data_IF_785564411993
#
_entry.id   IF_785564411993
#
_cell.length_a   1.000
_cell.length_b   1.000
_cell.length_c   1.000
_cell.angle_alpha   90.00
_cell.angle_beta   90.00
_cell.angle_gamma   90.00
#
_symmetry.space_group_name_H-M   'P 1'
#
loop_
_entity.id
_entity.type
_entity.pdbx_description
1 polymer ?
#
# COMPACT_ATOMS: atom_id res chain seq x y z
N UNK A 1 4.68 -1.90 -34.44
CA UNK A 1 4.68 -1.28 -33.20
C UNK A 1 3.13 -1.24 -32.67
N UNK A 2 2.74 -2.55 -31.62
CA UNK A 2 1.52 -2.07 -30.93
C UNK A 2 1.59 -1.35 -29.84
N UNK A 3 0.43 -0.49 -29.62
CA UNK A 3 -0.18 0.15 -28.60
C UNK A 3 -1.05 -0.06 -27.68
N UNK A 4 -1.00 0.02 -26.59
CA UNK A 4 -1.51 0.08 -25.49
C UNK A 4 -2.00 1.01 -24.66
N UNK A 5 -3.40 0.93 -24.14
CA UNK A 5 -4.06 1.66 -23.34
C UNK A 5 -3.46 2.11 -21.87
N UNK A 6 -2.64 2.94 -21.19
CA UNK A 6 -1.98 2.98 -20.22
C UNK A 6 -2.44 4.65 -19.34
N UNK A 7 -2.78 4.15 -18.22
CA UNK A 7 -3.31 5.14 -17.28
C UNK A 7 -2.39 5.13 -16.03
N UNK A 8 -2.36 6.22 -15.42
CA UNK A 8 -2.16 6.87 -14.01
C UNK A 8 -3.80 6.67 -13.19
N UNK A 9 -3.73 6.09 -12.14
CA UNK A 9 -4.53 5.89 -11.28
C UNK A 9 -4.30 5.83 -9.86
N UNK A 10 -4.74 7.14 -8.92
CA UNK A 10 -4.70 7.28 -7.86
C UNK A 10 -5.27 6.71 -6.60
N UNK A 11 -4.60 5.54 -6.29
CA UNK A 11 -5.48 5.13 -4.98
C UNK A 11 -5.12 5.66 -4.03
N UNK A 12 -6.39 5.06 -3.08
CA UNK A 12 -6.26 5.42 -1.27
C UNK A 12 -7.34 6.88 -1.64
N UNK A 13 -7.74 7.41 -2.84
CA UNK A 13 -8.47 8.85 -2.78
C UNK A 13 -9.26 8.99 -3.88
N UNK A 14 -9.93 10.11 -4.09
CA UNK A 14 -10.85 10.43 -4.71
C UNK A 14 -10.76 12.06 -5.01
N UNK A 15 -9.62 12.49 -4.83
CA UNK A 15 -9.06 13.64 -5.89
C UNK A 15 -7.76 13.29 -6.56
N UNK A 16 -7.46 13.80 -7.73
CA UNK A 16 -6.62 13.61 -8.68
C UNK A 16 -5.02 13.94 -8.16
N UNK A 17 -3.58 13.30 -8.33
CA UNK A 17 -2.58 13.46 -8.20
C UNK A 17 -2.36 13.50 -6.42
N UNK A 18 -3.23 13.26 -6.29
CA UNK A 18 -3.11 12.69 -5.11
C UNK A 18 -2.80 11.10 -4.26
N UNK A 19 -3.42 10.70 -2.87
CA UNK A 19 -3.18 9.38 -3.04
C UNK A 19 -1.89 8.53 -3.59
N UNK A 20 -1.66 6.93 -3.73
CA UNK A 20 -0.48 6.32 -4.05
C UNK A 20 -1.32 5.67 -5.55
N UNK A 21 0.11 6.66 -6.48
CA UNK A 21 -0.16 6.27 -7.83
C UNK A 21 0.13 5.15 -8.53
N UNK A 22 -0.59 4.43 -9.00
CA UNK A 22 -0.47 3.04 -10.07
C UNK A 22 -0.60 3.35 -11.23
N UNK A 23 0.43 2.51 -12.01
CA UNK A 23 -0.05 2.48 -13.77
C UNK A 23 -0.82 1.33 -13.91
N UNK A 24 -1.76 1.49 -14.54
CA UNK A 24 -2.89 0.58 -14.84
C UNK A 24 -2.83 0.53 -16.35
N UNK A 25 -2.55 -0.74 -17.18
CA UNK A 25 -2.75 -1.41 -18.38
C UNK A 25 -3.52 -2.49 -18.43
N UNK A 26 -5.51 -1.65 -18.59
CA UNK A 26 -6.43 -2.57 -18.67
C UNK A 26 -6.46 -3.77 -19.66
N UNK A 27 -5.85 -3.91 -20.66
CA UNK A 27 -5.90 -4.73 -21.58
C UNK A 27 -4.30 -5.30 -22.07
N UNK A 28 -3.54 -5.85 -21.46
CA UNK A 28 -2.58 -6.97 -21.18
C UNK A 28 -2.31 -8.13 -21.93
N UNK A 29 -3.21 -8.48 -22.54
CA UNK A 29 -3.60 -9.98 -23.11
C UNK A 29 -2.03 -10.09 -24.55
N UNK A 30 -1.36 -10.94 -24.93
CA UNK A 30 -0.26 -10.91 -25.39
C UNK A 30 0.88 -9.68 -25.12
N UNK A 31 1.10 -9.26 -24.25
CA UNK A 31 2.27 -8.94 -23.76
C UNK A 31 3.15 -9.61 -23.15
N UNK A 32 4.74 -9.82 -23.60
CA UNK A 32 5.60 -10.70 -22.27
C UNK A 32 6.08 -10.16 -21.19
N UNK A 33 6.79 -10.61 -20.36
CA UNK A 33 7.30 -10.07 -18.92
C UNK A 33 8.26 -8.90 -19.36
N UNK A 34 8.68 -8.77 -19.95
CA UNK A 34 9.81 -8.06 -20.67
C UNK A 34 9.26 -6.80 -21.58
N UNK A 35 8.04 -6.38 -22.42
CA UNK A 35 7.46 -5.67 -22.52
C UNK A 35 6.57 -5.09 -21.27
N UNK A 36 5.98 -5.89 -20.40
CA UNK A 36 5.52 -5.13 -19.06
C UNK A 36 6.33 -4.51 -18.16
N UNK A 37 7.48 -4.83 -18.29
CA UNK A 37 8.55 -3.93 -16.91
C UNK A 37 8.91 -3.24 -18.27
N UNK A 38 8.80 -3.11 -19.17
CA UNK A 38 9.28 -1.62 -20.26
C UNK A 38 8.35 -0.93 -20.15
N UNK A 39 6.82 -1.17 -20.11
CA UNK A 39 6.06 -0.59 -19.77
C UNK A 39 5.91 0.25 -18.84
N UNK A 40 6.07 -0.75 -17.37
CA UNK A 40 6.26 -0.31 -15.95
C UNK A 40 7.57 0.82 -15.71
N UNK A 41 8.49 0.43 -16.29
CA UNK A 41 9.38 1.85 -16.16
C UNK A 41 9.84 3.15 -16.98
N UNK A 42 8.50 2.87 -18.29
CA UNK A 42 8.00 4.14 -18.78
C UNK A 42 7.44 5.16 -17.80
N UNK A 43 6.53 4.38 -17.02
CA UNK A 43 4.89 4.77 -16.34
C UNK A 43 5.69 5.58 -15.31
N UNK A 44 6.98 5.08 -14.75
CA UNK A 44 7.41 5.70 -13.47
C UNK A 44 6.61 5.40 -12.45
N UNK A 45 5.59 4.33 -12.24
CA UNK A 45 4.81 4.88 -10.74
C UNK A 45 5.25 3.45 -9.93
N UNK A 46 5.31 3.53 -8.99
CA UNK A 46 5.86 2.40 -8.07
C UNK A 46 5.64 0.91 -8.84
N UNK A 47 3.99 0.82 -8.61
CA UNK A 47 3.40 -0.31 -9.22
C UNK A 47 2.81 0.00 -10.58
N UNK A 48 2.87 -1.39 -11.59
CA UNK A 48 1.44 -0.85 -12.67
C UNK A 48 1.04 -2.24 -12.75
N UNK A 49 -0.40 -2.46 -12.95
CA UNK A 49 -1.20 -3.54 -13.15
C UNK A 49 -1.52 -3.58 -14.29
N UNK A 50 -1.25 -5.03 -14.79
CA UNK A 50 -1.16 -5.51 -16.11
C UNK A 50 -2.55 -6.13 -16.02
N UNK A 51 -3.48 -5.56 -16.60
CA UNK A 51 -5.13 -6.61 -16.39
C UNK A 51 -4.93 -7.75 -17.57
N UNK A 52 -5.27 -9.11 -17.48
CA UNK A 52 -5.22 -10.02 -18.49
C UNK A 52 -6.51 -11.05 -18.42
N UNK A 53 -6.81 -11.62 -19.43
CA UNK A 53 -7.81 -12.61 -19.18
C UNK A 53 -6.85 -14.03 -18.30
N UNK A 54 -8.12 -14.64 -17.38
CA UNK A 54 -7.90 -16.05 -16.49
C UNK A 54 -8.62 -17.08 -16.82
N UNK A 55 -7.96 -18.42 -16.71
CA UNK A 55 -8.90 -19.28 -17.14
C UNK A 55 -9.46 -19.78 -15.87
N UNK A 56 -8.79 -19.21 -14.82
CA UNK A 56 -9.44 -19.85 -13.14
C UNK A 56 -9.85 -19.05 -12.51
N UNK A 57 -10.43 -17.27 -12.66
CA UNK A 57 -10.60 -16.38 -12.29
C UNK A 57 -11.43 -15.51 -13.03
N UNK A 58 -12.17 -14.73 -12.56
CA UNK A 58 -12.93 -13.57 -13.70
C UNK A 58 -11.39 -12.80 -14.63
N UNK A 59 -10.04 -12.28 -13.57
CA UNK A 59 -9.28 -11.51 -14.67
C UNK A 59 -7.90 -12.10 -14.04
N UNK A 60 -7.09 -11.99 -14.49
CA UNK A 60 -5.75 -11.64 -14.07
C UNK A 60 -5.02 -10.69 -13.99
N UNK A 61 -4.05 -10.56 -12.63
CA UNK A 61 -3.16 -9.12 -12.76
C UNK A 61 -1.80 -9.90 -12.49
N UNK A 62 -1.58 -8.99 -13.10
CA UNK A 62 0.74 -9.12 -13.07
C UNK A 62 0.90 -7.46 -12.77
N UNK A 63 1.63 -7.60 -11.59
CA UNK A 63 2.61 -6.70 -11.05
C UNK A 63 3.96 -6.36 -11.60
N UNK A 64 3.77 -5.04 -11.53
CA UNK A 64 5.41 -4.25 -12.21
C UNK A 64 5.94 -3.13 -11.15
N UNK A 65 7.02 -3.34 -10.42
CA UNK A 65 7.48 -2.15 -10.75
C UNK A 65 8.60 -1.82 -11.57
N UNK A 66 8.83 -0.25 -12.02
CA UNK A 66 10.14 -0.34 -13.13
C UNK A 66 11.10 -0.99 -13.54
N UNK A 67 11.82 -2.02 -11.95
CA UNK A 67 12.91 -3.09 -12.18
C UNK A 67 12.19 -4.14 -12.34
N UNK A 68 11.29 -5.07 -11.36
CA UNK A 68 11.27 -6.19 -11.40
C UNK A 68 9.52 -6.64 -11.21
N UNK A 69 8.90 -7.67 -11.42
CA UNK A 69 8.11 -8.22 -11.47
C UNK A 69 7.64 -8.05 -9.89
N UNK A 70 6.34 -8.30 -8.99
CA UNK A 70 6.11 -8.74 -7.72
C UNK A 70 4.89 -9.31 -7.90
N UNK A 71 4.83 -9.80 -6.63
CA UNK A 71 3.73 -10.89 -6.87
C UNK A 71 2.39 -10.83 -6.50
N UNK A 72 2.59 -9.58 -6.11
CA UNK A 72 1.11 -8.72 -5.16
C UNK A 72 1.20 -7.42 -4.56
N UNK A 73 0.30 -6.70 -5.39
CA UNK A 73 0.59 -5.42 -5.07
C UNK A 73 -1.15 -4.74 -4.51
N UNK A 74 -1.11 -4.01 -2.98
CA UNK A 74 -2.85 -4.39 -2.60
C UNK A 74 -3.22 -2.80 -3.48
N UNK A 75 -2.48 -1.40 -3.70
CA UNK A 75 -3.09 -0.24 -4.32
C UNK A 75 -3.32 -0.18 -5.72
N UNK A 76 -2.06 -1.31 -6.82
CA UNK A 76 -2.06 -1.55 -7.65
C UNK A 76 -3.95 -2.08 -8.29
N UNK A 77 -4.03 -3.13 -6.83
CA UNK A 77 -5.03 -3.99 -7.26
C UNK A 77 -6.63 -2.82 -7.22
N UNK A 78 -6.26 -2.32 -6.24
CA UNK A 78 -7.71 -1.28 -5.98
C UNK A 78 -7.52 -0.37 -6.91
N UNK A 79 -6.55 0.43 -7.65
CA UNK A 79 -6.50 0.81 -9.08
C UNK A 79 -7.17 0.64 -10.07
N UNK A 80 -6.75 -0.42 -10.14
CA UNK A 80 -6.95 -1.36 -11.38
C UNK A 80 -8.66 -1.49 -11.46
N UNK A 81 -8.83 -1.88 -9.96
CA UNK A 81 -10.19 -2.76 -9.94
C UNK A 81 -11.38 -1.33 -9.94
N UNK A 82 -10.58 0.06 -9.42
CA UNK A 82 -11.74 1.32 -9.40
C UNK A 82 -11.79 1.74 -11.14
N UNK A 83 -10.75 1.23 -11.44
CA UNK A 83 -10.59 1.93 -12.97
C UNK A 83 -12.13 0.86 -13.97
N UNK A 84 -11.77 -0.53 -13.76
CA UNK A 84 -13.00 -1.50 -13.84
C UNK A 84 -14.32 -1.05 -13.83
N UNK A 85 -14.72 -0.39 -12.60
CA UNK A 85 -15.87 -0.01 -12.25
C UNK A 85 -16.40 1.11 -12.93
N UNK A 86 -15.42 2.17 -13.07
CA UNK A 86 -15.83 3.26 -13.67
C UNK A 86 -15.99 3.26 -15.17
N UNK A 87 -15.35 2.30 -15.59
CA UNK A 87 -15.81 1.88 -17.25
C UNK A 87 -17.33 0.65 -17.26
N UNK A 88 -17.63 0.37 -16.43
CA UNK A 88 -18.92 -0.57 -16.54
C UNK A 88 -18.58 -1.53 -16.66
N UNK A 89 -17.18 -2.21 -16.56
CA UNK A 89 -17.05 -3.46 -16.57
C UNK A 89 -16.65 -4.46 -15.30
N UNK A 90 -17.13 -3.84 -14.37
CA UNK A 90 -17.81 -4.20 -13.03
C UNK A 90 -18.36 -4.09 -12.23
N UNK A 91 -19.51 -4.83 -12.02
CA UNK A 91 -20.42 -4.45 -10.92
C UNK A 91 -20.14 -4.44 -9.64
N UNK A 92 -20.91 -4.12 -8.47
CA UNK A 92 -20.35 -4.33 -7.14
C UNK A 92 -20.84 -5.65 -6.84
N UNK A 93 -20.37 -5.75 -6.11
CA UNK A 93 -19.73 -7.06 -5.88
C UNK A 93 -18.42 -8.38 -5.33
N UNK A 94 -18.79 -9.15 -5.26
CA UNK A 94 -17.79 -10.62 -4.76
C UNK A 94 -16.45 -10.24 -6.55
N UNK A 95 -15.00 -10.36 -7.00
CA UNK A 95 -14.83 -10.63 -8.05
C UNK A 95 -13.26 -11.45 -7.83
N UNK A 96 -13.20 -12.63 -8.35
CA UNK A 96 -12.13 -13.52 -8.23
C UNK A 96 -10.70 -12.77 -8.88
N UNK A 97 -9.93 -12.37 -8.55
CA UNK A 97 -8.98 -12.16 -9.15
C UNK A 97 -7.18 -13.74 -9.24
N UNK A 98 -7.06 -13.57 -10.03
CA UNK A 98 -5.29 -14.38 -10.16
C UNK A 98 -4.51 -13.87 -10.18
N UNK A 99 -3.55 -14.06 -9.52
CA UNK A 99 -2.45 -13.39 -8.66
C UNK A 99 -1.20 -14.02 -8.91
N UNK A 100 -0.02 -14.08 -8.32
CA UNK A 100 1.09 -15.24 -8.73
C UNK A 100 1.03 -16.03 -7.35
N UNK A 101 0.46 -15.01 -6.48
CA UNK A 101 0.15 -15.83 -4.97
C UNK A 101 -1.34 -16.90 -4.66
N UNK A 102 -2.13 -16.77 -5.72
CA UNK A 102 -3.00 -17.50 -6.22
C UNK A 102 -4.45 -16.94 -6.61
N UNK A 103 -5.83 -17.14 -6.30
CA UNK A 103 -6.41 -16.55 -6.65
C UNK A 103 -7.35 -15.59 -5.02
N UNK A 104 -7.61 -14.49 -5.69
CA UNK A 104 -7.77 -13.60 -4.59
C UNK A 104 -9.25 -13.06 -4.64
N UNK A 105 -10.10 -13.10 -3.37
CA UNK A 105 -11.33 -12.82 -3.50
C UNK A 105 -11.33 -10.89 -3.42
N UNK A 106 -11.69 -10.01 -4.65
CA UNK A 106 -11.77 -8.79 -4.46
C UNK A 106 -13.15 -8.11 -4.48
N UNK A 107 -13.55 -7.26 -3.37
CA UNK A 107 -15.03 -6.65 -3.05
C UNK A 107 -15.11 -5.43 -3.68
N UNK A 108 -16.31 -5.21 -4.37
CA UNK A 108 -16.13 -3.38 -5.13
C UNK A 108 -17.59 -3.32 -4.40
N UNK A 109 -17.43 -2.04 -3.46
CA UNK A 109 -18.79 -2.21 -2.89
C UNK A 109 -19.46 -0.73 -4.06
N UNK A 110 -20.59 -0.63 -3.22
CA UNK A 110 -21.50 0.15 -4.12
C UNK A 110 -21.27 1.43 -4.31
N UNK A 111 -20.15 2.43 -3.26
CA UNK A 111 -19.91 3.80 -3.31
C UNK A 111 -18.54 3.75 -4.17
N UNK A 112 -18.02 2.46 -4.69
CA UNK A 112 -16.87 2.61 -4.94
C UNK A 112 -15.65 1.80 -4.77
N UNK A 113 -15.53 1.39 -3.22
CA UNK A 113 -14.92 0.90 -2.07
C UNK A 113 -14.39 -0.36 -3.07
N UNK A 114 -13.09 -0.13 -3.34
CA UNK A 114 -12.08 -1.74 -3.12
C UNK A 114 -11.50 -2.39 -1.98
N UNK A 115 -12.39 -3.51 -2.11
CA UNK A 115 -11.30 -4.14 -0.53
C UNK A 115 -11.02 -5.24 -1.08
N UNK A 116 -9.49 -5.54 -0.46
CA UNK A 116 -8.92 -7.02 -0.18
C UNK A 116 -8.62 -7.57 1.19
N UNK A 117 -8.64 -8.73 1.40
CA UNK A 117 -8.51 -9.73 2.05
C UNK A 117 -6.63 -9.76 2.51
N UNK A 118 -6.66 -9.23 3.54
CA UNK A 118 -5.42 -9.50 3.72
C UNK A 118 -4.90 -10.77 4.45
N UNK A 119 -3.29 -11.29 4.41
CA UNK A 119 -3.34 -12.56 4.96
C UNK A 119 -3.51 -12.35 6.51
N UNK A 120 -3.16 -13.58 7.07
CA UNK A 120 -3.59 -13.32 8.48
C UNK A 120 -2.74 -12.67 9.37
N UNK A 121 -2.74 -11.61 10.46
CA UNK A 121 -1.97 -11.08 10.77
C UNK A 121 -1.44 -11.63 11.55
N UNK A 122 0.02 -11.53 12.09
CA UNK A 122 0.65 -11.98 13.13
C UNK A 122 1.30 -10.68 13.64
N UNK A 123 1.11 -10.33 15.15
CA UNK A 123 1.43 -9.19 16.24
C UNK A 123 2.22 -9.49 17.11
N UNK A 124 3.41 -8.91 17.16
CA UNK A 124 4.55 -9.28 18.25
C UNK A 124 5.11 -7.92 18.76
N UNK A 125 4.64 -7.71 19.95
CA UNK A 125 4.85 -6.34 21.25
C UNK A 125 6.20 -6.36 20.98
N UNK A 126 6.72 -5.46 20.95
CA UNK A 126 8.54 -5.48 21.40
C UNK A 126 9.29 -4.15 22.51
N UNK A 127 10.08 -4.69 23.28
CA UNK A 127 10.68 -3.47 24.16
C UNK A 127 11.75 -3.10 23.29
N UNK A 128 11.63 -1.93 23.00
CA UNK A 128 12.49 -1.31 22.18
C UNK A 128 13.36 -0.05 22.85
N UNK A 129 14.48 0.76 22.76
CA UNK A 129 15.22 1.72 22.75
C UNK A 129 14.57 3.01 22.14
N UNK A 130 13.92 3.32 23.11
CA UNK A 130 12.60 4.68 23.05
C UNK A 130 13.85 5.60 22.37
N UNK A 131 14.73 6.25 22.92
CA UNK A 131 16.10 7.24 22.61
C UNK A 131 16.36 6.72 21.34
N UNK A 132 16.89 5.51 20.90
CA UNK A 132 16.92 5.34 19.56
C UNK A 132 16.25 5.11 18.88
N UNK A 133 14.76 4.91 18.96
CA UNK A 133 13.75 5.28 18.15
C UNK A 133 13.36 6.46 17.75
N UNK A 134 12.99 7.63 18.60
CA UNK A 134 13.08 9.17 18.68
C UNK A 134 14.37 9.57 17.78
N UNK A 135 15.53 8.77 17.83
CA UNK A 135 16.25 9.70 17.23
C UNK A 135 16.07 9.00 15.67
N UNK A 136 15.77 8.43 15.75
CA UNK A 136 15.71 7.54 13.87
C UNK A 136 14.58 8.17 13.11
N UNK A 137 13.70 8.45 13.92
CA UNK A 137 12.55 9.24 13.58
C UNK A 137 12.36 10.85 13.39
N UNK A 138 13.29 11.09 14.29
CA UNK A 138 13.51 12.64 14.10
C UNK A 138 12.77 13.14 15.08
N UNK A 139 12.26 12.57 16.38
CA UNK A 139 10.81 13.16 16.77
C UNK A 139 11.68 13.33 18.44
N UNK A 140 10.86 14.29 19.71
CA UNK A 140 11.29 14.01 20.96
C UNK A 140 10.65 12.36 21.37
N UNK A 141 11.49 11.93 22.76
CA UNK A 141 11.36 10.49 23.06
C UNK A 141 10.34 10.58 24.12
N UNK A 142 9.42 11.93 24.23
CA UNK A 142 8.44 11.83 25.13
C UNK A 142 7.89 11.69 24.37
N UNK A 143 7.68 12.12 22.83
CA UNK A 143 6.09 11.44 22.44
C UNK A 143 5.95 9.83 21.43
N UNK A 144 7.21 9.44 22.20
CA UNK A 144 6.98 7.75 21.91
C UNK A 144 6.83 7.51 23.84
N UNK A 145 7.16 7.88 24.27
CA UNK A 145 7.30 7.42 26.05
C UNK A 145 5.77 7.56 26.66
N UNK A 146 5.19 8.40 26.24
CA UNK A 146 3.75 8.68 27.03
C UNK A 146 3.00 7.70 26.37
N UNK A 147 2.67 7.76 25.61
CA UNK A 147 1.92 6.87 24.51
C UNK A 147 2.47 5.40 24.61
N UNK A 148 3.83 5.16 24.21
CA UNK A 148 4.17 3.61 24.30
C UNK A 148 4.24 2.98 25.64
N UNK A 149 3.56 3.81 26.98
CA UNK A 149 2.96 3.04 28.18
C UNK A 149 1.96 1.93 28.57
N UNK A 150 1.32 2.85 26.78
CA UNK A 150 -0.23 1.82 27.17
C UNK A 150 -0.09 1.33 25.49
N UNK A 151 0.73 1.54 24.48
CA UNK A 151 0.43 0.93 23.43
C UNK A 151 2.03 1.03 23.11
N UNK A 152 2.63 -0.45 23.47
CA UNK A 152 4.13 -0.83 22.90
C UNK A 152 4.35 -0.79 21.70
N UNK A 153 4.92 -0.48 21.47
CA UNK A 153 5.67 -0.78 19.93
C UNK A 153 5.28 -2.37 19.38
N UNK A 154 5.35 -2.24 18.24
CA UNK A 154 5.11 -3.76 18.39
C UNK A 154 5.83 -3.77 16.41
N UNK A 155 6.08 -5.52 16.36
CA UNK A 155 6.07 -5.79 14.59
C UNK A 155 4.63 -6.41 14.28
N UNK A 156 4.30 -5.60 13.60
CA UNK A 156 2.94 -6.34 13.19
C UNK A 156 2.79 -6.88 11.78
N UNK A 157 2.60 -7.73 10.79
CA UNK A 157 2.31 -7.99 9.64
C UNK A 157 0.71 -8.28 9.09
N UNK A 158 0.16 -8.10 8.23
CA UNK A 158 -0.44 -9.16 7.03
C UNK A 158 -0.03 -9.22 5.80
N UNK A 159 1.20 -9.23 5.69
CA UNK A 159 2.23 -10.08 4.58
C UNK A 159 3.76 -9.52 4.88
N UNK A 160 3.55 -7.86 4.55
CA UNK A 160 4.60 -7.68 4.85
C UNK A 160 4.90 -7.07 6.58
N UNK A 161 5.97 -7.18 7.47
CA UNK A 161 6.09 -6.62 8.61
C UNK A 161 6.62 -5.11 8.58
N UNK A 162 6.20 -4.61 9.58
CA UNK A 162 6.54 -3.37 9.88
C UNK A 162 6.64 -3.14 11.45
N UNK A 163 7.49 -1.92 11.89
CA UNK A 163 7.55 -1.54 13.19
C UNK A 163 6.20 -0.73 13.03
N UNK A 164 5.30 -1.05 13.95
CA UNK A 164 4.07 -0.42 14.65
C UNK A 164 4.36 0.67 15.37
N UNK A 165 4.36 2.04 15.54
CA UNK A 165 5.18 2.53 16.57
C UNK A 165 3.88 4.14 16.82
N UNK A 166 3.57 4.22 17.88
CA UNK A 166 2.64 5.15 18.29
C UNK A 166 3.48 5.99 18.58
N UNK A 167 2.94 7.51 18.19
CA UNK A 167 3.51 9.16 18.51
C UNK A 167 2.50 9.67 19.12
N UNK A 168 2.83 10.35 20.25
CA UNK A 168 1.65 11.31 20.89
C UNK A 168 1.20 12.55 20.15
N UNK A 169 0.01 12.92 19.44
CA UNK A 169 -0.42 14.10 18.52
C UNK A 169 0.57 13.89 17.55
N UNK A 170 -0.33 14.75 17.00
CA UNK A 170 -0.15 15.32 15.26
C UNK A 170 1.19 16.25 14.96
N UNK A 171 1.06 16.72 15.94
CA UNK A 171 2.28 18.05 16.03
C UNK A 171 3.61 17.40 16.20
N UNK A 172 4.05 16.51 17.33
CA UNK A 172 4.88 15.48 16.92
C UNK A 172 5.17 14.40 15.42
N UNK A 173 4.18 13.63 15.37
CA UNK A 173 4.28 12.88 13.94
C UNK A 173 4.27 13.82 12.72
N UNK A 174 3.98 15.04 12.65
CA UNK A 174 4.36 16.07 11.93
C UNK A 174 5.25 16.67 11.62
N UNK A 175 6.24 16.75 13.10
CA UNK A 175 7.35 17.75 12.71
C UNK A 175 8.40 16.84 12.83
N UNK A 176 8.15 15.02 12.75
CA UNK A 176 9.00 14.30 12.54
C UNK A 176 10.32 14.24 10.96
N UNK A 177 11.31 13.83 11.36
CA UNK A 177 12.61 13.99 10.26
C UNK A 177 13.49 13.15 10.57
N UNK A 178 12.77 12.31 9.55
CA UNK A 178 12.95 10.40 9.40
C UNK A 178 15.09 10.36 9.36
N UNK A 179 15.48 9.80 9.67
CA UNK A 179 17.23 9.59 9.29
C UNK A 179 16.78 8.16 8.53
N UNK A 180 16.52 7.98 7.07
CA UNK A 180 16.71 6.78 6.88
C UNK A 180 17.24 5.57 6.41
N UNK A 181 18.52 6.35 6.91
CA UNK A 181 19.70 5.00 7.02
C UNK A 181 19.37 4.22 8.56
N UNK A 182 19.15 5.00 9.80
CA UNK A 182 18.56 4.73 11.04
C UNK A 182 17.46 3.98 11.08
N UNK A 183 16.58 4.48 10.15
CA UNK A 183 15.11 3.55 10.10
C UNK A 183 15.66 2.49 9.44
N UNK A 184 16.43 2.29 8.29
CA UNK A 184 16.64 0.80 7.91
C UNK A 184 17.77 -0.07 8.84
N UNK A 185 18.63 0.45 9.31
CA UNK A 185 18.62 -0.41 10.17
C UNK A 185 18.48 -0.88 11.48
N UNK A 186 17.28 -0.17 11.83
CA UNK A 186 16.95 -0.29 13.08
C UNK A 186 15.28 -0.89 12.38
N UNK A 187 14.73 -1.33 11.34
CA UNK A 187 13.65 -2.07 10.73
C UNK A 187 14.31 -3.67 10.19
N UNK A 188 15.71 -3.28 9.61
CA UNK A 188 16.25 -4.89 9.62
C UNK A 188 16.34 -5.54 10.72
N UNK A 189 16.91 -4.91 11.84
CA UNK A 189 17.36 -5.80 13.16
C UNK A 189 15.94 -6.51 13.79
N UNK A 190 14.85 -5.91 13.66
CA UNK A 190 13.93 -6.93 13.61
C UNK A 190 12.78 -7.43 12.28
N UNK A 191 13.66 -7.77 11.45
CA UNK A 191 12.95 -8.26 10.91
C UNK A 191 11.79 -7.89 10.00
N UNK A 192 11.92 -6.24 10.04
CA UNK A 192 10.73 -4.91 9.48
C UNK A 192 11.12 -4.51 8.28
N UNK A 193 10.36 -4.20 6.99
CA UNK A 193 10.16 -3.40 6.04
C UNK A 193 10.42 -1.57 6.42
N UNK A 194 10.29 -1.10 7.40
CA UNK A 194 10.06 -0.05 7.77
C UNK A 194 9.02 0.19 9.16
N UNK A 195 9.11 1.39 9.10
CA UNK A 195 8.38 2.17 10.50
C UNK A 195 7.56 2.69 9.76
N UNK A 196 6.32 2.11 10.32
CA UNK A 196 4.89 2.77 10.71
C UNK A 196 4.35 3.34 11.58
N UNK A 197 4.96 4.63 11.41
CA UNK A 197 4.20 6.04 12.61
C UNK A 197 3.05 6.01 12.54
N UNK A 198 2.26 6.49 14.03
CA UNK A 198 0.68 7.10 13.60
C UNK A 198 0.49 7.42 15.05
N UNK A 199 -0.40 8.07 14.91
CA UNK A 199 -1.48 8.70 15.99
C UNK A 199 -2.96 8.59 15.83
N UNK A 200 -3.60 9.15 17.39
CA UNK A 200 -5.09 9.26 17.15
C UNK A 200 -5.61 10.64 17.25
N UNK A 201 -4.43 11.40 16.71
CA UNK A 201 -4.53 12.79 16.51
C UNK A 201 -4.75 13.38 14.79
N UNK A 202 -5.52 13.31 14.14
CA UNK A 202 -5.64 13.38 12.82
C UNK A 202 -6.46 14.71 12.44
N UNK A 203 -5.50 14.76 11.26
CA UNK A 203 -6.39 16.25 10.26
C UNK A 203 -7.94 16.49 9.78
N UNK A 204 -8.10 15.59 9.78
CA UNK A 204 -9.39 14.67 9.22
C UNK A 204 -10.80 14.53 10.56
N UNK A 205 -11.60 15.35 10.93
CA UNK A 205 -12.46 14.79 12.20
C UNK A 205 -12.79 13.65 12.05
N UNK A 206 -12.98 13.33 11.06
CA UNK A 206 -13.64 11.47 10.85
C UNK A 206 -12.60 10.25 10.84
N UNK A 207 -11.45 10.92 10.62
CA UNK A 207 -10.15 9.85 10.63
C UNK A 207 -10.17 9.16 11.87
N UNK A 208 -10.13 7.66 12.03
CA UNK A 208 -9.17 7.35 13.30
C UNK A 208 -7.79 7.56 13.75
N UNK A 209 -7.12 7.50 12.01
CA UNK A 209 -5.32 7.52 12.82
C UNK A 209 -4.76 8.53 11.47
N UNK A 210 -3.77 9.41 12.19
CA UNK A 210 -2.62 9.87 11.03
C UNK A 210 -2.03 8.58 11.20
N UNK A 211 -1.19 8.64 9.94
CA UNK A 211 0.27 7.45 10.05
C UNK A 211 1.15 7.99 8.93
N UNK A 212 2.16 7.92 9.04
CA UNK A 212 3.45 8.06 8.50
C UNK A 212 4.12 6.54 8.09
N UNK A 213 4.35 6.42 6.53
CA UNK A 213 5.32 4.61 6.63
C UNK A 213 6.47 5.02 5.64
N UNK A 214 7.93 4.88 6.74
CA UNK A 214 8.90 4.88 6.19
C UNK A 214 9.88 3.28 6.33
N UNK A 215 10.17 3.47 4.63
CA UNK A 215 10.99 2.10 4.50
C UNK A 215 11.65 2.29 3.41
N UNK A 216 12.81 2.92 4.11
CA UNK A 216 14.24 2.94 3.17
C UNK A 216 14.64 2.01 2.89
N UNK A 217 14.84 0.80 3.59
CA UNK A 217 15.64 -0.16 3.77
C UNK A 217 14.81 -1.11 2.32
N UNK A 218 13.72 -1.09 1.24
CA UNK A 218 13.15 -1.01 0.47
C UNK A 218 13.36 -0.30 -0.72
N UNK A 219 13.90 1.08 -0.44
CA UNK A 219 14.17 1.97 -1.79
C UNK A 219 12.94 3.29 -1.64
N UNK A 220 12.02 3.01 -0.50
CA UNK A 220 10.34 4.23 -0.37
C UNK A 220 11.32 5.26 0.86
N UNK A 221 11.74 6.33 0.84
CA UNK A 221 11.81 6.61 2.20
C UNK A 221 10.54 7.34 3.17
N UNK A 222 9.51 7.67 2.68
CA UNK A 222 8.16 7.51 2.65
C UNK A 222 6.94 7.55 1.78
N UNK A 223 6.42 6.35 2.20
CA UNK A 223 5.09 5.71 0.99
C UNK A 223 4.09 7.18 1.53
N UNK A 224 3.14 7.62 0.20
CA UNK A 224 1.82 8.07 0.41
C UNK A 224 0.84 7.07 1.10
N UNK A 225 0.71 6.08 0.54
CA UNK A 225 -0.46 5.56 1.06
C UNK A 225 0.01 3.74 1.14
N UNK A 226 0.16 3.10 2.65
CA UNK A 226 0.38 2.04 2.30
C UNK A 226 -0.38 1.03 3.18
N UNK A 227 -1.55 0.39 2.26
CA UNK A 227 -2.38 -0.26 2.66
C UNK A 227 -1.77 -1.83 3.37
N UNK A 228 -0.78 -2.30 3.35
CA UNK A 228 -0.08 -3.50 3.92
C UNK A 228 0.18 -3.55 5.60
N UNK A 229 0.38 -1.78 5.78
CA UNK A 229 1.23 -1.45 7.07
C UNK A 229 -0.39 -1.01 7.87
N UNK A 230 -1.07 -0.04 7.16
CA UNK A 230 -2.62 -0.15 7.88
C UNK A 230 -3.14 -1.32 8.42
N UNK A 231 -3.11 -2.44 7.55
CA UNK A 231 -3.84 -3.21 7.57
C UNK A 231 -3.13 -4.09 9.06
N UNK A 232 -2.13 -4.17 8.82
CA UNK A 232 -1.27 -4.98 10.56
C UNK A 232 -1.34 -3.41 11.13
N UNK A 233 -1.35 -2.12 11.00
CA UNK A 233 -1.73 -1.57 12.38
C UNK A 233 -3.17 -2.18 12.75
N UNK A 234 -3.84 -1.59 12.15
CA UNK A 234 -5.28 -2.23 12.94
C UNK A 234 -5.25 -3.60 13.56
N UNK A 235 -5.23 -4.46 12.88
CA UNK A 235 -4.75 -5.68 13.78
C UNK A 235 -3.69 -5.71 15.23
N UNK A 236 -2.45 -4.94 15.07
CA UNK A 236 -1.82 -4.70 16.43
C UNK A 236 -3.34 -3.63 17.51
N UNK A 237 -3.68 -2.69 16.63
CA UNK A 237 -4.72 -1.60 17.86
C UNK A 237 -5.91 -2.53 18.37
N UNK A 238 -6.53 -3.74 17.93
CA UNK A 238 -7.27 -4.61 18.36
C UNK A 238 -6.59 -5.91 19.35
N UNK A 239 -5.30 -6.20 18.92
CA UNK A 239 -4.93 -6.78 19.96
C UNK A 239 -3.99 -6.41 21.59
N UNK A 240 -3.74 -5.37 21.33
CA UNK A 240 -3.55 -4.54 22.30
C UNK A 240 -4.47 -3.59 23.24
N UNK A 241 -5.90 -3.98 22.50
CA UNK A 241 -7.32 -3.39 23.18
C UNK A 241 -7.13 -1.64 23.15
N UNK A 242 -6.74 -1.09 22.39
CA UNK A 242 -5.85 0.04 21.78
C UNK A 242 -8.11 0.95 21.95
N UNK A 243 -9.12 0.42 21.91
CA UNK A 243 -10.47 0.65 22.25
C UNK A 243 -11.18 0.09 23.11
N UNK A 244 -12.32 0.97 23.79
CA UNK A 244 -13.50 0.46 24.18
C UNK A 244 -13.95 -0.45 23.69
N UNK A 245 -14.36 -0.41 22.41
CA UNK A 245 -14.91 -0.92 21.67
C UNK A 245 -14.17 -0.77 20.20
N UNK A 246 -13.87 -2.00 19.66
CA UNK A 246 -13.34 -2.18 18.25
C UNK A 246 -14.28 -1.74 17.08
N UNK A 247 -13.77 0.01 16.04
CA UNK A 247 -14.85 0.81 15.40
C UNK A 247 -14.82 -0.80 14.34
N UNK A 248 -15.97 -0.65 13.61
CA UNK A 248 -16.43 -1.56 12.56
C UNK A 248 -15.15 -1.56 11.25
N UNK A 249 -15.17 0.03 11.08
CA UNK A 249 -14.01 0.52 10.54
C UNK A 249 -13.47 1.73 10.86
N UNK A 250 -11.40 1.43 10.27
CA UNK A 250 -10.70 2.22 10.49
C UNK A 250 -10.45 3.11 9.47
N UNK A 251 -10.30 4.62 9.73
CA UNK A 251 -10.44 5.27 8.07
C UNK A 251 -8.80 5.68 8.91
N UNK A 252 -7.60 5.69 7.96
CA UNK A 252 -6.03 5.99 8.12
C UNK A 252 -6.06 6.94 7.12
N UNK A 253 -5.48 8.53 7.59
CA UNK A 253 -5.17 9.33 7.10
C UNK A 253 -3.63 9.04 6.52
N UNK A 254 -3.20 9.13 5.65
CA UNK A 254 -1.17 9.60 4.96
C UNK A 254 -0.87 10.07 3.79
N UNK A 255 0.52 10.39 3.87
CA UNK A 255 0.70 10.83 2.51
C UNK A 255 0.72 12.46 2.53
N UNK A 256 -0.05 13.05 4.11
CA UNK A 256 -0.31 14.76 3.58
C UNK A 256 1.13 15.47 3.59
N UNK A 257 2.30 14.78 4.07
CA UNK A 257 3.63 15.25 4.42
C UNK A 257 4.54 14.68 3.17
N UNK A 258 4.05 14.40 2.24
CA UNK A 258 4.33 14.42 0.95
C UNK A 258 3.92 14.61 0.01
N UNK A 259 2.69 15.29 -0.01
CA UNK A 259 1.75 15.98 -0.64
C UNK A 259 1.07 15.34 -1.44
N UNK A 260 0.56 13.99 -0.87
CA UNK A 260 0.02 12.86 -1.58
C UNK A 260 -1.49 12.51 -0.41
N UNK A 261 -2.18 13.39 0.28
CA UNK A 261 -3.19 12.96 0.73
C UNK A 261 -3.79 11.63 0.42
N UNK A 262 -4.25 10.80 1.46
CA UNK A 262 -4.63 9.54 1.21
C UNK A 262 -5.56 8.61 1.88
N UNK A 263 -6.72 8.43 2.36
CA UNK A 263 -7.07 7.60 3.10
C UNK A 263 -7.09 6.33 2.86
N UNK A 264 -6.68 5.15 3.44
CA UNK A 264 -6.90 4.27 3.46
C UNK A 264 -8.06 3.64 4.82
N UNK A 265 -8.46 2.52 4.35
CA UNK A 265 -9.54 2.08 5.17
C UNK A 265 -9.53 0.62 6.26
N UNK A 266 -9.87 0.13 6.87
CA UNK A 266 -8.94 -0.89 7.80
C UNK A 266 -10.55 -1.75 8.18
N UNK A 267 -10.90 -2.66 8.23
CA UNK A 267 -11.56 -3.53 8.65
C UNK A 267 -11.50 -4.97 9.43
N UNK A 268 -11.30 -4.60 10.84
CA UNK A 268 -10.82 -5.76 11.66
C UNK A 268 -10.88 -6.85 12.68
N UNK A 269 -12.16 -7.59 11.32
CA UNK A 269 -12.91 -8.42 12.05
C UNK A 269 -12.47 -9.47 11.89
N UNK A 270 -13.01 -10.49 11.85
CA UNK A 270 -12.05 -11.96 11.55
C UNK A 270 -10.95 -12.19 10.72
N UNK A 271 -10.93 -12.02 9.52
CA UNK A 271 -10.37 -10.90 9.02
C UNK A 271 -9.96 -9.55 8.69
N UNK A 272 -8.51 -9.29 8.03
CA UNK A 272 -8.04 -8.23 7.99
C UNK A 272 -8.41 -7.49 7.24
N UNK A 273 -8.87 -6.89 6.58
CA UNK A 273 -9.66 -6.81 5.18
C UNK A 273 -8.82 -4.91 5.01
N UNK A 274 -8.74 -4.46 4.12
CA UNK A 274 -7.99 -3.04 3.55
C UNK A 274 -8.52 -2.56 2.36
N UNK A 275 -9.27 -1.28 2.52
CA UNK A 275 -9.68 -1.03 1.15
C UNK A 275 -9.72 0.38 1.23
N UNK A 276 -10.02 1.25 -0.08
CA UNK A 276 -10.13 2.68 -0.66
C UNK A 276 -10.49 2.91 -1.87
N UNK A 277 -10.53 4.01 -1.98
CA UNK A 277 -11.36 4.59 -3.23
C UNK A 277 -10.19 4.96 -4.39
N UNK A 278 -10.30 5.10 -5.54
CA UNK A 278 -9.12 5.57 -6.34
C UNK A 278 -10.04 6.42 -7.68
N UNK A 279 -9.01 7.06 -8.16
CA UNK A 279 -9.43 7.84 -9.00
C UNK A 279 -8.51 7.86 -10.54
N UNK A 280 -9.19 8.08 -11.34
CA UNK A 280 -7.92 8.02 -12.73
C UNK A 280 -7.36 9.76 -12.91
N UNK A 281 -5.99 9.53 -13.47
CA UNK A 281 -5.54 10.91 -13.45
C UNK A 281 -5.06 10.93 -14.84
N UNK A 282 -4.27 10.26 -15.20
CA UNK A 282 -3.81 9.97 -16.72
C UNK A 282 -4.33 9.21 -17.56
N UNK A 283 -4.96 9.31 -18.57
CA UNK A 283 -5.19 8.44 -19.73
C UNK A 283 -4.94 8.33 -21.18
N UNK A 284 -3.66 7.58 -21.66
CA UNK A 284 -3.36 7.86 -22.99
C UNK A 284 -3.24 6.44 -23.46
N UNK A 285 -2.19 6.38 -24.50
CA UNK A 285 -1.20 5.16 -24.99
C UNK A 285 -0.34 5.29 -24.70
N UNK A 286 0.34 4.18 -24.76
CA UNK A 286 2.18 3.48 -24.78
C UNK A 286 2.53 2.99 -26.22
N UNK A 287 3.24 3.15 -26.49
CA UNK A 287 3.90 2.28 -27.74
C UNK A 287 4.89 1.85 -26.85
N UNK A 288 4.64 -0.07 -27.70
CA UNK A 288 4.97 -1.32 -27.02
C UNK A 288 6.22 -1.40 -27.51
N UNK A 289 7.37 -1.55 -27.02
CA UNK A 289 8.79 -2.08 -27.81
C UNK A 289 8.22 -3.38 -28.63
N UNK A 290 9.02 -3.66 -29.71
CA UNK A 290 9.17 -4.93 -30.11
C UNK A 290 10.68 -5.90 -29.67
N UNK A 291 10.47 -6.45 -28.71
CA UNK A 291 11.75 -7.16 -28.39
C UNK A 291 11.78 -8.67 -29.73
N UNK A 292 12.95 -8.78 -30.19
CA UNK A 292 13.76 -9.31 -30.65
C UNK A 292 13.63 -10.30 -29.84
N UNK A 293 13.01 -12.32 -30.32
CA UNK A 293 13.48 -12.80 -29.48
C UNK A 293 14.85 -13.23 -29.93
N UNK A 294 15.90 -13.28 -29.19
CA UNK A 294 17.31 -13.22 -28.78
C UNK A 294 17.75 -14.35 -29.57
N UNK A 295 18.01 -14.45 -31.05
CA UNK A 295 18.87 -15.42 -31.64
C UNK A 295 19.82 -15.29 -30.84
N UNK A 296 20.37 -16.65 -30.11
CA UNK A 296 21.45 -16.79 -29.42
C UNK A 296 22.25 -17.00 -30.41
N UNK A 297 23.07 -16.01 -29.92
CA UNK A 297 24.44 -15.54 -30.40
C UNK A 297 25.40 -17.04 -29.97
N UNK A 298 25.28 -17.74 -31.01
CA UNK A 298 26.43 -19.35 -30.38
C UNK A 298 27.32 -18.90 -30.72
N UNK A 299 28.47 -18.04 -30.33
CA UNK A 299 29.72 -18.10 -30.21
C UNK A 299 30.52 -19.24 -30.47
#
# INVERSE_FOLDING_TARGET
MDSRRALLVDAFTTEPLSGNAAGVVPDADGLDAEQMRAVAAELGASETAFVCSSAAADRRIRYFTPQQEVDLCGHATIAAHAHLAAERELEPGTHTLETNVGTLDIELGDLGEVWMTQDAPTVRPLEIDYDRLAAALGVDDAALRDVGADLPVAVASTGLPFLVVPVNFLEHLSGADPDDAAIADLAAEHDAAGVYAYTFDAIDGDSTLHARCFAPGIGISEDPATGTAAGACGAYLRQVGAFDSVPDELRIEQGHFVDRPSTVRVRVGAEIRVGGRAVQSLDGEVVVPEFADDDIIEA
#
